data_IF_875567404754
#
_entry.id   IF_875567404754
#
_cell.length_a   1.000
_cell.length_b   1.000
_cell.length_c   1.000
_cell.angle_alpha   90.00
_cell.angle_beta   90.00
_cell.angle_gamma   90.00
#
_symmetry.space_group_name_H-M   'P 1'
#
loop_
_entity.id
_entity.type
_entity.pdbx_description
1 polymer ?
#
# COMPACT_ATOMS: atom_id res chain seq x y z
N UNK A 1 35.52 20.64 -5.57
CA UNK A 1 34.55 19.51 -6.26
C UNK A 1 33.73 18.86 -5.55
N UNK A 2 33.02 19.37 -4.66
CA UNK A 2 32.35 18.95 -3.96
C UNK A 2 30.82 19.94 -3.98
N UNK A 3 29.85 19.27 -4.46
CA UNK A 3 28.44 19.93 -4.66
C UNK A 3 27.50 19.62 -6.10
N UNK A 4 27.52 17.89 -5.97
CA UNK A 4 26.20 17.01 -6.71
C UNK A 4 26.11 16.53 -6.33
N UNK A 5 25.69 15.64 -5.08
CA UNK A 5 25.10 14.80 -4.56
C UNK A 5 23.84 14.51 -3.49
N UNK A 6 23.43 16.10 -3.31
CA UNK A 6 22.57 16.24 -2.56
C UNK A 6 21.00 16.61 -3.55
N UNK A 7 20.75 16.41 -4.74
CA UNK A 7 19.66 16.84 -5.25
C UNK A 7 18.94 15.50 -5.84
N UNK A 8 19.63 13.88 -5.76
CA UNK A 8 18.96 12.92 -5.95
C UNK A 8 18.04 12.24 -4.90
N UNK A 9 18.66 12.53 -3.33
CA UNK A 9 17.87 11.88 -2.13
C UNK A 9 16.54 13.06 -1.96
N UNK A 10 16.24 13.95 -2.72
CA UNK A 10 15.33 14.65 -2.74
C UNK A 10 14.05 14.63 -2.79
N UNK A 11 13.79 13.63 -4.32
CA UNK A 11 12.18 13.23 -5.15
C UNK A 11 11.56 12.28 -3.69
N UNK A 12 12.31 11.79 -3.21
CA UNK A 12 11.56 11.12 -2.18
C UNK A 12 11.40 11.20 -0.90
N UNK A 13 12.45 11.78 0.25
CA UNK A 13 13.12 12.10 1.30
C UNK A 13 12.28 13.57 1.34
N UNK A 14 11.00 14.09 0.95
CA UNK A 14 10.17 15.31 0.87
C UNK A 14 9.20 14.91 2.18
N UNK A 15 9.29 13.80 2.38
CA UNK A 15 8.27 13.08 3.43
C UNK A 15 8.61 13.24 5.14
N UNK A 16 9.64 13.58 5.50
CA UNK A 16 10.03 14.30 6.71
C UNK A 16 9.76 15.68 7.46
N UNK A 17 8.70 15.65 8.07
CA UNK A 17 8.18 16.12 8.99
C UNK A 17 6.86 17.55 9.24
N UNK A 18 5.82 17.05 9.31
CA UNK A 18 4.39 17.35 9.99
C UNK A 18 3.95 16.35 11.03
N UNK A 19 3.13 16.78 11.99
CA UNK A 19 2.58 16.13 13.16
C UNK A 19 1.14 16.49 12.95
N UNK A 20 0.02 15.46 12.65
CA UNK A 20 -1.18 15.77 12.29
C UNK A 20 -2.18 16.20 13.58
N UNK A 21 -2.43 17.40 13.43
CA UNK A 21 -3.38 17.95 14.57
C UNK A 21 -4.72 17.39 14.67
N UNK A 22 -4.79 16.94 15.74
CA UNK A 22 -6.13 16.93 16.61
C UNK A 22 -7.06 17.64 16.03
N UNK A 23 -8.04 16.53 15.16
CA UNK A 23 -8.93 17.79 14.61
C UNK A 23 -10.55 17.40 15.97
N UNK A 24 -10.86 18.43 16.63
CA UNK A 24 -11.44 18.11 17.80
C UNK A 24 -13.02 18.87 17.36
N UNK A 25 -14.10 17.72 16.75
CA UNK A 25 -14.90 17.83 16.30
C UNK A 25 -16.00 18.23 17.33
N UNK A 26 -16.49 19.40 17.63
CA UNK A 26 -17.84 19.84 18.25
C UNK A 26 -18.72 19.83 17.90
N UNK A 27 -19.82 19.10 18.08
CA UNK A 27 -21.01 18.87 18.15
C UNK A 27 -21.89 20.23 17.67
N UNK A 28 -22.60 20.57 17.14
CA UNK A 28 -24.19 20.71 16.82
C UNK A 28 -25.36 20.05 16.77
N UNK A 29 -26.36 19.77 18.13
CA UNK A 29 -26.80 19.22 18.57
C UNK A 29 -28.39 18.71 18.10
N UNK A 30 -28.87 17.49 18.24
CA UNK A 30 -29.95 16.64 18.27
C UNK A 30 -31.39 17.32 17.15
N UNK A 31 -31.57 16.21 16.58
CA UNK A 31 -33.01 15.23 17.65
C UNK A 31 -33.54 13.78 16.32
N UNK A 32 -33.24 12.97 17.13
CA UNK A 32 -34.12 11.51 17.24
C UNK A 32 -33.96 10.65 16.95
N UNK A 33 -34.24 9.55 18.23
CA UNK A 33 -33.98 8.33 18.70
C UNK A 33 -34.15 7.49 17.84
N UNK A 34 -33.38 6.18 16.80
CA UNK A 34 -33.54 4.64 16.55
C UNK A 34 -32.27 4.45 17.44
N UNK A 35 -32.79 3.35 18.51
CA UNK A 35 -31.42 2.31 18.81
C UNK A 35 -31.17 1.35 17.66
N UNK A 36 -29.69 2.23 17.77
CA UNK A 36 -29.09 1.32 16.45
C UNK A 36 -28.17 0.67 17.84
N UNK A 37 -27.86 -0.21 18.47
CA UNK A 37 -26.57 -0.05 19.35
C UNK A 37 -25.55 -0.60 17.89
N UNK A 38 -24.14 0.30 18.29
CA UNK A 38 -23.21 -0.11 17.60
C UNK A 38 -23.16 -1.52 17.49
N UNK A 39 -22.47 -1.94 16.56
CA UNK A 39 -21.83 -3.59 16.41
C UNK A 39 -20.86 -3.19 17.67
N UNK A 40 -21.62 -4.16 18.87
CA UNK A 40 -20.38 -4.40 19.73
C UNK A 40 -19.43 -5.42 19.56
N UNK A 41 -18.22 -5.16 19.61
CA UNK A 41 -17.11 -6.40 19.85
C UNK A 41 -17.97 -7.71 20.09
N UNK A 42 -18.03 -8.67 19.85
CA UNK A 42 -18.83 -9.80 20.42
C UNK A 42 -17.65 -10.56 21.03
N UNK A 43 -17.50 -10.71 22.25
CA UNK A 43 -16.20 -11.26 23.18
C UNK A 43 -16.59 -13.00 22.46
N UNK A 44 -17.50 -13.56 22.35
CA UNK A 44 -18.01 -14.81 21.85
C UNK A 44 -17.37 -14.97 20.89
N UNK A 45 -17.79 -14.32 19.68
CA UNK A 45 -17.38 -14.42 18.57
C UNK A 45 -16.04 -14.11 18.03
N UNK A 46 -14.97 -13.21 19.24
CA UNK A 46 -14.04 -13.70 19.42
C UNK A 46 -13.37 -14.56 19.43
N UNK A 47 -13.81 -15.42 20.85
CA UNK A 47 -13.29 -16.73 21.75
C UNK A 47 -14.01 -17.15 20.54
N UNK A 48 -14.87 -18.09 19.60
CA UNK A 48 -14.92 -19.08 19.05
C UNK A 48 -13.79 -18.46 17.82
N UNK A 49 -13.69 -17.32 17.42
CA UNK A 49 -12.34 -17.09 16.52
C UNK A 49 -11.45 -17.27 16.68
N UNK A 50 -10.50 -17.58 18.01
CA UNK A 50 -9.54 -18.10 18.71
C UNK A 50 -9.62 -19.32 18.59
N UNK A 51 -10.41 -20.08 19.20
CA UNK A 51 -10.73 -21.42 19.01
C UNK A 51 -10.42 -22.11 17.50
N UNK A 52 -11.41 -21.42 16.34
CA UNK A 52 -11.23 -21.95 15.07
C UNK A 52 -9.69 -21.81 14.57
N UNK A 53 -8.81 -20.21 15.06
CA UNK A 53 -7.58 -19.83 14.68
C UNK A 53 -6.46 -21.37 15.37
N UNK A 54 -6.99 -22.03 16.79
CA UNK A 54 -6.28 -22.51 17.09
C UNK A 54 -6.10 -24.17 16.81
N UNK A 55 -7.65 -24.65 16.01
CA UNK A 55 -7.66 -25.30 15.19
C UNK A 55 -6.83 -25.63 13.94
N UNK A 56 -6.80 -24.38 13.43
CA UNK A 56 -5.67 -23.85 12.74
C UNK A 56 -4.61 -23.78 12.45
N UNK A 57 -3.83 -23.90 13.64
CA UNK A 57 -2.55 -23.22 14.18
C UNK A 57 -1.50 -24.08 12.99
N UNK A 58 -1.73 -24.91 12.66
CA UNK A 58 -0.57 -25.66 11.69
C UNK A 58 -0.57 -24.73 10.12
N UNK A 59 -1.28 -24.16 10.05
CA UNK A 59 -1.34 -23.22 9.20
C UNK A 59 -0.57 -21.85 9.53
N UNK A 60 -0.80 -21.22 10.29
CA UNK A 60 -0.26 -19.97 11.34
C UNK A 60 1.42 -20.07 11.26
N UNK A 61 1.96 -22.07 11.42
CA UNK A 61 3.17 -22.47 11.66
C UNK A 61 3.53 -22.25 10.01
N UNK A 62 3.19 -23.00 8.92
CA UNK A 62 3.22 -22.95 7.68
C UNK A 62 3.57 -21.33 6.97
N UNK A 63 2.85 -20.46 7.19
CA UNK A 63 3.16 -19.23 7.51
C UNK A 63 4.40 -18.40 8.15
N UNK A 64 4.50 -18.79 9.46
CA UNK A 64 5.69 -18.06 9.75
C UNK A 64 6.85 -18.94 9.06
N UNK A 65 6.98 -20.20 8.92
CA UNK A 65 8.18 -21.24 7.96
C UNK A 65 8.52 -19.99 6.90
N UNK A 66 7.42 -20.37 6.35
CA UNK A 66 7.18 -18.75 4.77
C UNK A 66 8.28 -17.88 5.20
N UNK A 67 8.26 -17.22 6.19
CA UNK A 67 8.83 -15.88 6.61
C UNK A 67 7.58 -14.88 5.93
N UNK A 68 6.41 -15.15 6.31
CA UNK A 68 5.43 -14.46 5.03
C UNK A 68 5.30 -12.93 6.33
N UNK A 69 5.65 -13.28 7.53
CA UNK A 69 5.30 -11.95 8.55
C UNK A 69 7.08 -11.04 8.27
N UNK A 70 6.56 -9.56 8.77
CA UNK A 70 8.00 -8.84 9.20
C UNK A 70 8.61 -9.56 9.98
N UNK A 71 10.19 -9.29 9.93
CA UNK A 71 10.95 -10.46 10.53
C UNK A 71 10.87 -9.70 12.24
N UNK A 72 10.27 -8.67 12.67
CA UNK A 72 10.77 -8.01 13.88
C UNK A 72 9.31 -8.05 14.94
N UNK A 73 7.89 -8.72 14.03
CA UNK A 73 6.64 -9.07 14.37
C UNK A 73 6.60 -10.28 15.13
N UNK A 74 6.68 -9.94 17.00
CA UNK A 74 6.72 -11.42 17.36
C UNK A 74 5.56 -12.56 17.57
N UNK A 75 5.79 -13.25 17.85
CA UNK A 75 4.84 -14.59 17.83
C UNK A 75 3.65 -14.43 18.37
N UNK A 76 3.34 -13.81 19.23
CA UNK A 76 2.06 -12.91 19.50
C UNK A 76 1.37 -12.79 19.04
N UNK A 77 1.94 -11.50 18.44
CA UNK A 77 0.90 -10.67 17.11
C UNK A 77 1.08 -11.38 16.24
N UNK A 78 1.70 -12.39 15.50
CA UNK A 78 1.09 -13.39 14.69
C UNK A 78 -0.03 -14.08 14.39
N UNK A 79 0.01 -14.43 15.78
CA UNK A 79 -1.37 -15.40 16.43
C UNK A 79 -2.87 -14.35 16.20
N UNK A 80 -2.56 -13.59 16.96
CA UNK A 80 -3.21 -12.59 16.98
C UNK A 80 -3.87 -11.86 15.63
N UNK A 81 -3.01 -11.50 14.60
CA UNK A 81 -3.70 -11.54 13.69
C UNK A 81 -4.20 -12.67 12.82
N UNK A 82 -3.73 -14.18 13.13
CA UNK A 82 -3.89 -15.16 12.76
C UNK A 82 -5.60 -15.10 13.25
N UNK A 83 -5.98 -14.90 14.46
CA UNK A 83 -7.32 -15.32 15.41
C UNK A 83 -8.08 -14.17 14.78
N UNK A 84 -8.00 -13.26 14.22
CA UNK A 84 -8.44 -12.19 13.67
C UNK A 84 -8.50 -12.09 12.18
N UNK A 85 -8.07 -12.79 11.43
CA UNK A 85 -8.48 -13.62 10.42
C UNK A 85 -9.48 -14.64 10.39
N UNK A 86 -9.34 -15.32 11.35
CA UNK A 86 -10.86 -16.16 10.96
C UNK A 86 -12.03 -15.35 12.05
N UNK A 87 -11.71 -14.58 12.14
CA UNK A 87 -12.89 -13.57 12.68
C UNK A 87 -13.50 -13.31 11.90
N UNK A 88 -12.94 -13.05 10.62
CA UNK A 88 -13.33 -11.82 9.76
C UNK A 88 -13.62 -12.93 8.24
N UNK A 89 -12.69 -13.96 8.59
CA UNK A 89 -13.01 -15.61 7.55
C UNK A 89 -13.34 -16.68 8.08
N UNK A 90 -14.51 -16.94 8.38
CA UNK A 90 -15.02 -17.86 9.19
C UNK A 90 -14.83 -19.26 8.48
N UNK A 91 -15.13 -18.99 7.33
CA UNK A 91 -15.03 -20.58 6.21
C UNK A 91 -13.06 -21.20 5.95
N UNK A 92 -12.29 -20.45 6.82
CA UNK A 92 -10.80 -20.31 5.67
C UNK A 92 -10.84 -20.24 4.38
N UNK A 93 -11.69 -19.27 3.96
CA UNK A 93 -11.12 -18.92 2.14
C UNK A 93 -10.33 -17.84 2.11
N UNK A 94 -9.44 -17.39 3.17
CA UNK A 94 -8.33 -16.70 3.49
C UNK A 94 -7.21 -17.12 3.51
N UNK A 95 -6.72 -17.27 2.32
CA UNK A 95 -4.87 -17.38 2.46
C UNK A 95 -4.17 -16.13 2.81
N UNK A 96 -2.98 -15.84 3.47
CA UNK A 96 -2.06 -15.30 3.43
C UNK A 96 -0.84 -14.91 2.69
N UNK A 97 -0.66 -16.66 1.87
CA UNK A 97 0.01 -16.23 0.44
C UNK A 97 -0.40 -15.45 -0.59
N UNK A 98 -1.72 -16.30 -0.75
CA UNK A 98 -2.49 -15.80 -1.81
C UNK A 98 -2.66 -14.10 -1.61
N UNK A 99 -2.98 -13.70 -0.42
CA UNK A 99 -3.26 -12.48 -0.72
C UNK A 99 -1.84 -11.50 -1.00
N UNK A 100 -0.80 -12.33 -0.49
CA UNK A 100 0.49 -11.65 -0.91
C UNK A 100 1.46 -11.61 -2.37
N UNK A 101 0.74 -12.54 -3.34
CA UNK A 101 1.43 -12.63 -4.21
C UNK A 101 0.14 -12.18 -5.03
N UNK A 102 -1.33 -11.67 -5.18
CA UNK A 102 -1.88 -10.34 -5.50
C UNK A 102 -1.38 -8.86 -4.41
N UNK A 103 -0.65 -9.00 -3.65
CA UNK A 103 -0.37 -8.20 -3.58
C UNK A 103 1.25 -7.16 -4.61
N UNK A 104 1.74 -8.54 -4.92
CA UNK A 104 2.72 -8.02 -5.19
C UNK A 104 2.51 -7.73 -6.79
N UNK A 105 1.99 -8.64 -7.26
CA UNK A 105 0.80 -8.23 -8.67
C UNK A 105 0.48 -6.43 -8.82
N UNK A 106 -0.26 -6.22 -8.10
CA UNK A 106 -0.95 -4.82 -7.78
C UNK A 106 0.50 -3.59 -7.57
N UNK A 107 1.88 -4.30 -6.83
CA UNK A 107 3.21 -3.46 -6.45
C UNK A 107 3.50 -3.10 -8.05
N UNK A 108 3.63 -4.50 -9.16
CA UNK A 108 4.17 -4.27 -10.41
C UNK A 108 3.26 -3.46 -11.12
N UNK A 109 2.14 -3.95 -11.24
CA UNK A 109 1.32 -3.46 -12.01
C UNK A 109 1.33 -1.24 -12.03
N UNK A 110 1.48 -1.15 -10.64
CA UNK A 110 1.02 0.62 -10.14
C UNK A 110 2.61 0.79 -10.81
N UNK A 111 3.65 0.39 -10.25
CA UNK A 111 5.27 0.83 -10.38
C UNK A 111 5.43 0.68 -12.11
N UNK A 112 5.04 -0.12 -12.70
CA UNK A 112 4.75 0.03 -14.32
C UNK A 112 4.21 1.09 -14.33
N UNK A 113 3.03 1.33 -13.98
CA UNK A 113 2.09 2.71 -14.96
C UNK A 113 2.57 3.48 -14.33
N UNK A 114 2.84 4.25 -13.45
CA UNK A 114 3.53 5.34 -12.75
C UNK A 114 4.48 5.72 -13.89
N UNK A 115 5.89 4.90 -14.44
CA UNK A 115 6.50 5.25 -15.20
C UNK A 115 6.25 5.28 -16.39
N UNK A 116 5.07 5.26 -16.86
CA UNK A 116 4.86 5.54 -18.08
C UNK A 116 4.31 6.68 -18.77
N UNK A 117 4.44 7.02 -19.73
CA UNK A 117 4.81 8.31 -20.64
C UNK A 117 2.50 8.99 -20.52
N UNK A 118 1.78 8.05 -20.81
CA UNK A 118 0.89 8.44 -20.05
C UNK A 118 0.40 8.95 -18.88
N UNK A 119 0.93 7.99 -17.85
CA UNK A 119 0.57 8.91 -16.45
C UNK A 119 1.63 10.17 -16.59
N UNK A 120 2.78 10.54 -17.31
CA UNK A 120 3.35 11.67 -17.06
C UNK A 120 2.58 12.59 -18.00
N UNK A 121 1.78 12.24 -19.20
CA UNK A 121 0.86 13.22 -19.28
C UNK A 121 -0.35 13.93 -18.81
N UNK A 122 -0.57 12.75 -17.97
CA UNK A 122 -1.48 13.27 -16.75
C UNK A 122 -1.46 13.71 -15.42
N UNK A 123 0.07 14.02 -15.54
CA UNK A 123 0.30 14.70 -14.33
C UNK A 123 1.01 16.39 -14.87
N UNK A 124 0.84 16.21 -16.40
CA UNK A 124 0.83 17.46 -17.25
C UNK A 124 -0.33 18.09 -17.38
N UNK A 125 -1.50 17.50 -17.40
CA UNK A 125 -2.61 18.03 -17.81
C UNK A 125 -3.84 17.14 -17.24
N UNK A 126 -4.78 17.09 -16.06
CA UNK A 126 -5.27 16.09 -15.64
C UNK A 126 -6.90 15.83 -16.24
N UNK A 127 -6.95 16.47 -17.83
CA UNK A 127 -7.92 16.49 -18.53
C UNK A 127 -7.55 15.11 -19.29
N UNK A 128 -6.08 14.46 -19.41
CA UNK A 128 -5.66 13.57 -20.10
C UNK A 128 -5.82 12.28 -19.65
N UNK A 129 -6.99 12.03 -19.82
CA UNK A 129 -7.47 10.87 -19.46
C UNK A 129 -7.14 9.04 -20.17
N UNK A 130 -5.86 8.06 -19.84
CA UNK A 130 -5.62 7.22 -20.52
C UNK A 130 -6.26 5.67 -19.85
N UNK A 131 -6.48 4.32 -20.13
CA UNK A 131 -6.27 3.23 -20.08
C UNK A 131 -5.76 2.86 -18.77
N UNK A 132 -4.11 2.90 -18.81
CA UNK A 132 -2.96 2.81 -17.43
C UNK A 132 -3.66 3.91 -16.28
N UNK A 133 -4.34 5.23 -16.88
CA UNK A 133 -4.69 6.09 -15.60
C UNK A 133 -6.02 5.30 -14.81
N UNK A 134 -6.74 5.28 -15.59
CA UNK A 134 -8.42 5.10 -15.16
C UNK A 134 -7.64 3.29 -14.66
N UNK A 135 -6.89 2.51 -14.82
CA UNK A 135 -6.31 1.57 -13.83
C UNK A 135 -6.12 1.15 -12.82
N UNK A 136 -5.36 3.18 -13.11
CA UNK A 136 -4.59 3.12 -11.70
C UNK A 136 -5.61 3.64 -10.20
N UNK A 137 -7.08 4.65 -10.92
CA UNK A 137 -8.15 5.05 -10.44
C UNK A 137 -8.47 3.37 -10.00
N UNK A 138 -8.88 2.05 -10.75
CA UNK A 138 -9.91 1.39 -10.35
C UNK A 138 -9.03 0.39 -9.58
N UNK A 139 -8.08 0.69 -9.22
CA UNK A 139 -7.19 -0.23 -7.72
C UNK A 139 -6.87 0.57 -7.17
N UNK A 140 -6.82 1.53 -6.38
CA UNK A 140 -7.08 2.80 -5.54
C UNK A 140 -7.91 3.29 -5.32
N UNK A 141 -7.56 3.58 -3.98
CA UNK A 141 -8.97 4.65 -3.47
C UNK A 141 -8.59 6.06 -4.00
N UNK A 142 -9.44 6.93 -4.13
CA UNK A 142 -9.51 8.56 -4.43
C UNK A 142 -8.14 9.01 -4.07
N UNK A 143 -7.93 8.84 -2.75
CA UNK A 143 -7.42 9.36 -1.87
C UNK A 143 -5.79 9.45 -2.27
N UNK A 144 -5.67 7.88 -2.20
CA UNK A 144 -4.49 7.77 -2.55
C UNK A 144 -3.69 7.65 -3.67
N UNK A 145 -4.93 7.69 -5.06
CA UNK A 145 -4.29 7.83 -6.21
C UNK A 145 -4.32 9.71 -6.28
N UNK A 146 -5.12 10.62 -5.44
CA UNK A 146 -4.87 11.89 -5.51
C UNK A 146 -3.54 12.25 -4.42
N UNK A 147 -3.15 11.29 -3.81
CA UNK A 147 -1.73 11.50 -3.27
C UNK A 147 -0.48 11.39 -3.89
N UNK A 148 -0.88 10.18 -4.60
CA UNK A 148 0.58 10.11 -5.47
C UNK A 148 0.68 10.60 -6.42
N UNK A 149 -0.42 11.19 -7.10
CA UNK A 149 -0.75 12.23 -8.21
C UNK A 149 0.11 13.52 -7.84
N UNK A 150 -0.51 14.22 -6.54
CA UNK A 150 0.20 15.30 -5.97
C UNK A 150 1.54 15.47 -6.19
N UNK A 151 2.30 14.09 -5.23
CA UNK A 151 3.53 13.67 -4.91
C UNK A 151 4.78 13.98 -5.98
N UNK A 152 4.01 12.89 -7.20
CA UNK A 152 4.50 13.22 -8.67
C UNK A 152 5.01 14.27 -9.22
N UNK A 153 3.39 15.46 -9.17
CA UNK A 153 3.88 16.80 -9.42
C UNK A 153 4.65 17.56 -8.79
N UNK A 154 4.69 17.60 -7.66
CA UNK A 154 5.91 17.87 -6.87
C UNK A 154 7.45 17.32 -7.41
N UNK A 155 7.36 16.38 -7.58
CA UNK A 155 8.67 15.88 -7.29
C UNK A 155 9.12 15.91 -9.19
N UNK A 156 8.85 16.28 -9.99
CA UNK A 156 8.88 16.38 -11.13
C UNK A 156 9.44 17.55 -11.92
N UNK A 157 10.37 16.72 -12.97
CA UNK A 157 11.61 17.41 -13.41
C UNK A 157 11.56 17.78 -14.97
N UNK A 158 10.79 18.57 -15.31
CA UNK A 158 10.17 18.05 -16.81
C UNK A 158 11.70 18.26 -17.75
N UNK A 159 12.26 18.47 -17.32
CA UNK A 159 14.22 18.67 -18.26
C UNK A 159 14.67 17.10 -17.99
N UNK A 160 13.94 16.04 -17.33
CA UNK A 160 14.42 14.63 -16.91
C UNK A 160 13.19 13.84 -17.43
N UNK A 161 13.15 12.98 -18.35
CA UNK A 161 12.65 11.57 -18.13
C UNK A 161 13.16 10.22 -17.58
N UNK A 162 12.20 9.77 -16.85
CA UNK A 162 12.48 9.03 -16.09
C UNK A 162 12.03 7.62 -16.69
N UNK A 163 12.69 6.42 -16.85
CA UNK A 163 11.65 5.40 -17.08
C UNK A 163 12.44 4.06 -16.37
N UNK A 164 11.25 2.92 -16.57
CA UNK A 164 11.28 2.04 -15.58
C UNK A 164 12.11 0.89 -16.60
N UNK A 165 13.09 0.36 -16.44
CA UNK A 165 13.79 -0.98 -17.19
C UNK A 165 13.54 -2.21 -16.54
N UNK A 166 13.73 -2.09 -15.40
CA UNK A 166 13.52 -3.43 -14.21
C UNK A 166 12.86 -3.51 -13.08
N UNK A 167 11.82 -3.71 -12.82
CA UNK A 167 11.52 -4.37 -11.10
C UNK A 167 11.90 -5.41 -10.89
N UNK A 168 13.22 -5.38 -9.41
CA UNK A 168 12.64 -6.69 -9.37
C UNK A 168 12.12 -6.50 -7.40
N UNK A 169 11.38 -7.29 -7.25
CA UNK A 169 10.73 -7.20 -5.77
C UNK A 169 11.36 -9.04 -5.01
N UNK A 170 12.18 -8.64 -4.11
CA UNK A 170 12.83 -8.98 -3.44
C UNK A 170 12.06 -10.29 -2.07
N UNK A 171 11.10 -9.30 -1.15
CA UNK A 171 9.95 -9.71 -0.68
C UNK A 171 8.81 -9.20 -0.61
N UNK A 172 7.69 -9.55 0.16
CA UNK A 172 6.23 -9.27 0.17
C UNK A 172 6.15 -9.33 1.22
N UNK A 173 6.41 -8.85 2.32
CA UNK A 173 5.99 -9.52 3.90
C UNK A 173 4.49 -8.65 4.45
N UNK A 174 3.74 -9.45 5.62
CA UNK A 174 2.94 -9.01 6.32
C UNK A 174 3.41 -8.53 7.26
N UNK A 175 3.34 -6.81 7.36
CA UNK A 175 3.39 -6.05 8.68
C UNK A 175 2.05 -5.27 9.76
N UNK A 176 0.93 -5.65 9.05
CA UNK A 176 0.03 -5.00 9.61
C UNK A 176 -1.59 -5.16 9.42
N UNK A 177 -2.35 -5.68 10.32
CA UNK A 177 -3.75 -5.70 10.53
C UNK A 177 -4.54 -4.81 11.50
N UNK A 178 -5.62 -4.56 11.27
CA UNK A 178 -6.22 -3.50 11.30
C UNK A 178 -7.99 -4.30 10.87
N UNK A 179 -8.55 -4.49 11.64
CA UNK A 179 -9.96 -4.79 11.32
C UNK A 179 -10.97 -3.64 12.39
N UNK A 180 -11.62 -2.29 11.43
CA UNK A 180 -12.72 -1.36 11.88
C UNK A 180 -14.16 -1.79 11.65
N UNK A 181 -14.43 -2.47 13.10
CA UNK A 181 -15.84 -2.81 12.99
C UNK A 181 -17.32 -2.13 12.95
N UNK A 182 -16.37 -0.08 12.97
CA UNK A 182 -17.48 0.17 12.46
C UNK A 182 -17.43 0.80 11.59
N UNK A 183 -16.70 0.89 10.42
CA UNK A 183 -16.54 0.85 9.22
C UNK A 183 -16.97 -0.42 8.55
N UNK A 184 -16.93 -1.09 8.59
CA UNK A 184 -17.31 -2.87 8.25
C UNK A 184 -15.89 -2.99 7.14
N UNK A 185 -14.67 -2.51 7.77
CA UNK A 185 -13.48 -2.71 7.17
C UNK A 185 -12.29 -3.97 7.44
N UNK A 186 -11.42 -4.70 6.47
CA UNK A 186 -10.20 -5.39 6.77
C UNK A 186 -9.23 -4.10 6.04
N UNK A 187 -8.54 -3.52 7.15
CA UNK A 187 -7.06 -2.96 6.53
C UNK A 187 -5.43 -3.84 6.75
N UNK A 188 -5.14 -4.27 5.90
CA UNK A 188 -3.92 -5.15 6.06
C UNK A 188 -2.71 -4.74 5.15
N UNK A 189 -1.89 -4.19 5.83
CA UNK A 189 -0.52 -3.37 5.47
C UNK A 189 0.75 -4.85 5.05
N UNK A 190 1.46 -4.07 3.65
CA UNK A 190 2.12 -5.51 3.45
C UNK A 190 3.49 -4.67 3.30
N UNK A 191 4.82 -4.75 3.56
CA UNK A 191 6.28 -4.41 3.88
C UNK A 191 6.87 -5.19 2.51
N UNK A 192 7.19 -4.57 1.19
CA UNK A 192 8.23 -4.47 0.56
C UNK A 192 9.88 -4.21 0.39
N UNK A 193 10.32 -5.09 -0.25
CA UNK A 193 11.72 -4.83 -0.59
C UNK A 193 11.95 -4.58 -2.28
N UNK A 194 12.02 -3.99 -2.52
CA UNK A 194 12.22 -3.35 -4.24
C UNK A 194 13.37 -2.88 -4.82
N UNK A 195 13.93 -3.32 -5.87
CA UNK A 195 14.57 -2.69 -6.39
C UNK A 195 14.19 -1.78 -7.82
N UNK A 196 14.23 -0.65 -8.10
CA UNK A 196 13.73 -0.20 -9.10
C UNK A 196 15.11 -0.28 -10.23
N UNK A 197 15.11 -0.33 -11.27
CA UNK A 197 16.39 -0.14 -12.19
C UNK A 197 15.66 1.18 -13.24
N UNK A 198 16.34 2.24 -13.32
CA UNK A 198 15.86 3.38 -13.70
C UNK A 198 16.94 3.92 -14.87
N UNK A 199 16.68 4.27 -15.96
CA UNK A 199 17.18 5.46 -17.13
C UNK A 199 16.49 6.85 -17.06
N UNK A 200 17.53 7.40 -17.28
CA UNK A 200 17.16 9.21 -17.03
C UNK A 200 17.41 9.87 -18.21
N UNK A 201 17.21 10.11 -18.77
CA UNK A 201 17.30 10.85 -20.12
C UNK A 201 17.06 12.44 -20.21
N UNK A 202 18.13 13.16 -20.32
CA UNK A 202 17.60 14.53 -20.46
C UNK A 202 17.03 15.00 -21.65
N UNK A 203 15.86 15.75 -21.69
CA UNK A 203 15.48 16.41 -22.95
C UNK A 203 15.68 17.65 -23.37
N UNK A 204 16.41 18.55 -22.56
CA UNK A 204 17.00 19.56 -22.91
C UNK A 204 18.54 19.04 -23.93
N UNK A 205 18.84 17.91 -23.93
CA UNK A 205 20.50 17.86 -24.87
C UNK A 205 20.06 17.11 -25.57
N UNK A 206 20.41 17.79 -26.81
CA UNK A 206 20.56 16.56 -27.90
C UNK A 206 20.29 15.23 -28.13
N UNK A 207 19.16 14.78 -28.88
CA UNK A 207 19.30 12.97 -28.43
C UNK A 207 20.73 12.47 -28.83
N UNK A 208 21.37 13.27 -29.30
CA UNK A 208 22.64 12.67 -30.35
C UNK A 208 24.03 12.68 -29.17
N UNK A 209 24.00 13.14 -28.01
CA UNK A 209 24.61 14.08 -26.76
C UNK A 209 24.40 13.33 -25.79
N UNK A 210 22.96 12.96 -25.22
CA UNK A 210 22.76 12.68 -24.13
C UNK A 210 23.10 10.78 -23.96
N UNK A 211 23.97 10.47 -23.07
CA UNK A 211 23.76 9.34 -22.98
C UNK A 211 23.15 8.98 -21.91
N UNK A 212 21.85 7.98 -21.79
CA UNK A 212 20.94 8.22 -20.52
C UNK A 212 21.60 7.64 -19.23
N UNK A 213 21.97 8.31 -17.85
CA UNK A 213 22.16 7.94 -16.76
C UNK A 213 21.38 6.63 -16.25
N UNK A 214 21.97 6.00 -15.98
CA UNK A 214 21.45 4.40 -15.14
C UNK A 214 21.15 5.09 -13.60
N UNK A 215 20.79 4.31 -13.20
CA UNK A 215 19.82 4.56 -11.37
C UNK A 215 19.62 3.12 -11.28
N UNK A 216 19.88 3.00 -9.86
CA UNK A 216 19.32 1.83 -9.30
C UNK A 216 18.77 2.28 -7.83
N UNK A 217 18.06 2.20 -7.47
CA UNK A 217 16.84 2.92 -6.56
C UNK A 217 16.32 1.16 -5.49
N UNK A 218 17.18 0.81 -4.42
CA UNK A 218 16.75 -0.04 -3.66
C UNK A 218 16.10 0.85 -2.42
N UNK A 219 14.98 -0.29 -2.03
CA UNK A 219 13.85 0.65 -1.37
C UNK A 219 13.07 -0.33 -0.48
N UNK A 220 12.72 0.22 0.88
CA UNK A 220 11.85 -0.35 1.66
C UNK A 220 10.40 0.44 1.40
N UNK A 221 8.84 -0.37 1.09
CA UNK A 221 8.01 0.45 1.13
C UNK A 221 6.50 -0.18 1.77
N UNK A 222 5.71 0.28 2.43
CA UNK A 222 5.06 -0.35 2.72
C UNK A 222 3.51 0.38 2.37
N UNK A 223 2.84 -0.29 1.78
CA UNK A 223 1.35 -0.22 1.27
C UNK A 223 0.35 -0.94 1.70
N UNK A 224 -0.60 -0.12 2.02
CA UNK A 224 -2.20 -0.79 2.94
C UNK A 224 -3.43 -0.89 1.84
N UNK A 225 -3.85 -1.92 2.32
CA UNK A 225 -5.09 -2.99 1.05
C UNK A 225 -6.10 -2.69 2.24
N UNK A 226 -7.32 -2.44 1.50
CA UNK A 226 -8.75 -2.77 2.33
C UNK A 226 -9.32 -2.99 1.43
N UNK A 227 -10.53 -4.13 2.66
CA UNK A 227 -11.69 -4.79 1.68
C UNK A 227 -12.88 -4.49 2.84
N UNK A 228 -13.90 -4.48 2.17
CA UNK A 228 -15.11 -4.88 3.07
C UNK A 228 -15.27 -6.15 3.78
N UNK A 229 -15.70 -6.00 4.93
CA UNK A 229 -15.59 -7.60 5.59
C UNK A 229 -17.63 -7.67 5.34
N UNK A 230 -18.20 -7.05 4.89
CA UNK A 230 -19.62 -7.26 4.62
C UNK A 230 -20.09 -8.47 4.02
N UNK A 231 -19.03 -8.74 2.45
CA UNK A 231 -19.28 -9.74 2.27
C UNK A 231 -17.84 -10.64 1.90
N UNK A 232 -17.25 -11.12 2.98
CA UNK A 232 -15.78 -12.03 2.87
C UNK A 232 -15.27 -13.18 2.36
N UNK A 233 -16.50 -13.51 1.54
CA UNK A 233 -16.61 -14.39 0.61
C UNK A 233 -15.83 -14.05 -0.69
N UNK A 234 -16.52 -12.80 -1.60
CA UNK A 234 -15.71 -12.28 -2.40
C UNK A 234 -14.72 -10.45 -2.09
N UNK A 235 -13.61 -11.10 -1.10
CA UNK A 235 -13.19 -10.07 -0.68
C UNK A 235 -12.35 -8.81 -2.14
N UNK A 236 -12.99 -8.02 -2.06
CA UNK A 236 -12.65 -6.91 -3.22
C UNK A 236 -11.77 -5.62 -2.17
N UNK A 237 -10.17 -5.80 -2.71
CA UNK A 237 -9.22 -5.34 -2.00
C UNK A 237 -8.83 -3.66 -2.86
N UNK A 238 -8.56 -2.93 -2.16
CA UNK A 238 -8.38 -1.26 -2.63
C UNK A 238 -6.79 -0.94 -1.89
N UNK A 239 -6.11 -0.32 -2.79
CA UNK A 239 -5.05 0.49 -2.17
C UNK A 239 -5.16 1.65 -1.42
N UNK A 240 -5.13 2.24 -0.39
CA UNK A 240 -5.55 2.54 0.45
C UNK A 240 -4.41 3.69 1.04
N UNK A 241 -3.35 3.19 1.27
CA UNK A 241 -2.31 4.11 1.24
C UNK A 241 -0.74 3.60 0.63
N UNK A 242 0.05 4.52 0.88
CA UNK A 242 1.68 3.69 0.38
C UNK A 242 2.95 5.10 0.85
N UNK A 243 3.10 4.26 1.76
CA UNK A 243 4.65 5.13 2.23
C UNK A 243 6.01 4.59 1.87
N UNK A 244 7.33 5.29 1.66
CA UNK A 244 8.56 4.75 2.34
C UNK A 244 8.63 4.48 3.77
N UNK A 245 9.09 3.26 3.46
CA UNK A 245 10.12 3.06 4.99
C UNK A 245 11.38 3.36 5.36
N UNK A 246 11.92 4.02 5.98
CA UNK A 246 12.92 4.19 6.61
C UNK A 246 13.23 3.08 7.54
N UNK A 247 14.58 1.91 6.83
CA UNK A 247 14.73 1.33 8.04
C UNK A 247 15.45 1.53 9.36
#
# INVERSE_FOLDING_TARGET
>A
MQSIRSSARQCMNACRKQPWIRVDSRSVGLTRAFSTSPPSFELRALADSVERAYDDRERLYNWNDKELFKAETSFVKKALSFALLHHVFPSSSFDLVDFLDGAQVALDLVLNTIYTQDFQDYLQDSSKTSPPVELLQNVMSPECFNALVKDFTRSRNDDIKIELVQLDIHSAQFSGLLVDGQQMKLILSVLYHTTEHLTKTNTISSPLTSIPGKEVRDSFCQWTFETSIADPRNPDWVLVDMYNTEE
#
